data_IF_267224641447
#
_entry.id   IF_267224641447
#
_cell.length_a   1.000
_cell.length_b   1.000
_cell.length_c   1.000
_cell.angle_alpha   90.00
_cell.angle_beta   90.00
_cell.angle_gamma   90.00
#
_symmetry.space_group_name_H-M   'P 1'
#
loop_
_entity.id
_entity.type
_entity.pdbx_description
1 polymer ?
#
# COMPACT_ATOMS: atom_id res chain seq x y z
N UNK A 1 -10.48 -0.65 1.73
CA UNK A 1 -9.54 0.26 1.14
C UNK A 1 -7.71 0.01 0.89
N UNK A 2 -7.10 -0.46 0.65
CA UNK A 2 -5.92 -0.12 0.46
C UNK A 2 -4.87 1.27 0.64
N UNK A 3 -4.08 1.00 1.49
CA UNK A 3 -3.74 2.05 2.47
C UNK A 3 -2.12 1.89 2.62
N UNK A 4 -1.01 2.15 1.82
CA UNK A 4 -0.10 2.18 2.01
C UNK A 4 0.98 3.44 2.01
N UNK A 5 2.36 3.20 2.32
CA UNK A 5 3.46 4.35 2.75
C UNK A 5 3.18 5.54 1.64
N UNK A 6 3.33 4.91 0.38
CA UNK A 6 3.08 5.86 -0.81
C UNK A 6 2.01 6.79 -0.30
N UNK A 7 1.13 6.38 -0.27
CA UNK A 7 -0.32 7.40 0.30
C UNK A 7 0.26 8.61 0.94
N UNK A 8 0.61 8.02 2.02
CA UNK A 8 1.46 9.06 3.78
C UNK A 8 2.29 9.98 2.57
N UNK A 9 3.57 9.43 1.87
CA UNK A 9 4.21 9.99 1.07
C UNK A 9 3.94 10.82 0.34
N UNK A 10 2.96 10.74 -0.60
CA UNK A 10 2.19 11.64 -1.63
C UNK A 10 1.23 12.72 -1.22
N UNK A 11 0.62 12.44 0.23
CA UNK A 11 0.22 13.49 0.90
C UNK A 11 1.48 14.66 1.70
N UNK A 12 2.62 13.81 2.30
CA UNK A 12 3.51 14.78 2.36
C UNK A 12 3.86 15.51 1.39
N UNK A 13 4.35 15.23 0.59
CA UNK A 13 5.42 16.00 -1.17
C UNK A 13 3.77 16.96 -1.33
N UNK A 14 3.11 16.97 -1.09
CA UNK A 14 2.09 17.64 -1.94
C UNK A 14 1.74 18.85 -0.45
N UNK A 15 1.57 18.69 0.36
CA UNK A 15 1.91 19.71 1.81
C UNK A 15 2.76 20.44 1.55
N UNK A 16 4.04 19.77 1.31
CA UNK A 16 5.56 20.30 0.48
C UNK A 16 5.33 21.68 -0.85
N UNK A 17 4.32 20.64 -1.65
CA UNK A 17 4.36 21.86 -2.66
C UNK A 17 3.78 22.90 -2.30
N UNK A 18 2.95 22.99 -2.09
CA UNK A 18 1.93 23.76 -1.14
C UNK A 18 2.22 24.89 -0.18
N UNK A 19 3.72 24.48 0.20
CA UNK A 19 4.61 25.36 0.99
C UNK A 19 4.22 24.92 2.40
N UNK A 20 3.38 24.46 3.19
CA UNK A 20 2.98 23.70 4.79
C UNK A 20 4.40 23.43 5.14
N UNK A 21 5.10 22.24 4.32
CA UNK A 21 6.02 21.31 4.59
C UNK A 21 7.36 21.59 4.10
N UNK A 22 8.38 21.83 4.58
CA UNK A 22 9.70 21.51 3.71
C UNK A 22 10.51 20.04 4.31
N UNK A 23 10.66 19.13 3.24
CA UNK A 23 11.50 18.14 3.57
C UNK A 23 13.16 18.42 3.56
N UNK A 24 13.88 18.19 4.55
CA UNK A 24 14.92 18.20 4.49
C UNK A 24 15.48 16.76 4.43
N UNK A 25 16.23 16.74 3.74
CA UNK A 25 17.36 15.30 3.45
C UNK A 25 19.04 15.49 4.13
N UNK A 26 19.48 14.54 4.93
CA UNK A 26 20.67 14.35 5.22
C UNK A 26 21.60 13.26 5.36
N UNK A 27 22.11 12.76 4.08
CA UNK A 27 22.92 11.39 4.39
C UNK A 27 21.85 10.48 4.59
N UNK A 28 20.70 10.26 3.91
CA UNK A 28 19.40 9.28 4.08
C UNK A 28 18.46 9.32 4.93
N UNK A 29 18.87 10.43 6.17
CA UNK A 29 17.69 10.51 7.13
C UNK A 29 17.07 11.81 6.26
N UNK A 30 15.72 11.53 6.80
CA UNK A 30 14.68 12.89 6.51
C UNK A 30 14.04 13.49 7.79
N UNK A 31 13.81 14.64 7.50
CA UNK A 31 13.04 15.74 8.78
C UNK A 31 12.41 16.83 8.18
N UNK A 32 10.95 16.64 8.29
CA UNK A 32 10.11 17.22 8.26
C UNK A 32 10.03 18.59 9.12
N UNK A 33 9.90 20.01 8.28
CA UNK A 33 9.69 21.06 8.79
C UNK A 33 8.28 21.34 8.50
N UNK A 34 7.42 22.11 9.62
CA UNK A 34 7.06 22.99 9.08
C UNK A 34 7.14 24.48 8.77
N UNK A 35 6.50 24.87 7.59
CA UNK A 35 6.31 25.95 6.87
C UNK A 35 4.73 26.39 7.37
N UNK A 36 4.78 27.78 8.14
CA UNK A 36 3.28 28.66 8.37
C UNK A 36 2.54 29.13 7.21
N UNK A 37 3.48 29.66 5.83
CA UNK A 37 3.45 30.26 4.74
C UNK A 37 2.29 30.00 3.69
N UNK A 38 1.99 28.74 3.94
CA UNK A 38 0.79 28.34 3.00
C UNK A 38 -0.51 26.88 3.98
N UNK A 39 -0.84 27.31 5.52
CA UNK A 39 -1.70 26.25 6.23
C UNK A 39 -2.61 26.00 5.56
N UNK A 40 -3.52 27.75 5.14
CA UNK A 40 -4.64 28.02 4.64
C UNK A 40 -5.15 26.58 3.14
N UNK A 41 -4.19 26.61 2.66
CA UNK A 41 -4.28 25.98 1.15
C UNK A 41 -4.20 24.55 1.31
N UNK A 42 -4.07 23.98 2.39
CA UNK A 42 -3.67 22.54 2.47
C UNK A 42 -5.38 21.80 2.91
N UNK A 43 -5.79 20.86 2.45
CA UNK A 43 -7.25 20.06 2.09
C UNK A 43 -7.35 19.74 3.86
N UNK A 44 -8.30 19.39 4.00
CA UNK A 44 -8.85 18.54 6.13
C UNK A 44 -8.18 17.55 6.20
N UNK A 45 -7.83 17.18 4.98
CA UNK A 45 -6.89 15.69 5.46
C UNK A 45 -5.34 16.33 5.94
N UNK A 46 -5.26 16.88 5.29
CA UNK A 46 -3.22 17.41 5.16
C UNK A 46 -3.19 18.37 6.24
N UNK A 47 -4.41 18.99 6.57
CA UNK A 47 -4.57 20.06 8.26
C UNK A 47 -4.21 18.85 9.04
N UNK A 48 -5.40 17.99 9.21
CA UNK A 48 -5.33 17.15 10.49
C UNK A 48 -3.82 16.02 10.34
N UNK A 49 -3.11 15.67 9.40
CA UNK A 49 -1.67 15.02 8.92
C UNK A 49 -0.53 16.26 9.46
N UNK A 50 -0.60 17.55 9.33
CA UNK A 50 0.27 18.37 9.95
C UNK A 50 0.13 18.69 11.51
N UNK A 51 -1.48 19.02 11.87
CA UNK A 51 -1.76 19.35 13.32
C UNK A 51 -1.15 17.69 14.42
N UNK A 52 -0.94 16.58 13.81
CA UNK A 52 -0.36 15.33 14.21
C UNK A 52 1.19 15.27 14.42
N UNK A 53 1.50 15.59 13.30
CA UNK A 53 3.10 15.67 13.06
C UNK A 53 4.06 16.71 13.93
N UNK A 54 3.18 17.82 13.91
CA UNK A 54 3.77 19.10 14.42
C UNK A 54 3.00 19.23 16.31
N UNK A 55 2.63 18.42 16.55
CA UNK A 55 2.15 18.34 18.23
C UNK A 55 2.77 18.48 18.89
N UNK A 56 4.33 18.08 18.90
CA UNK A 56 5.24 18.54 19.69
C UNK A 56 6.18 19.37 19.61
N UNK A 57 6.23 19.91 18.55
CA UNK A 57 7.02 20.83 17.68
C UNK A 57 6.95 21.41 16.39
N UNK A 58 7.87 22.23 15.84
CA UNK A 58 8.27 22.56 14.46
C UNK A 58 8.99 21.98 13.43
N UNK A 59 9.30 20.70 14.24
CA UNK A 59 9.80 19.61 12.97
C UNK A 59 9.85 18.13 13.63
N UNK A 60 9.98 17.50 13.09
CA UNK A 60 9.77 16.03 12.94
C UNK A 60 11.08 14.78 12.53
N UNK A 61 11.86 14.05 12.84
CA UNK A 61 12.50 13.39 11.99
C UNK A 61 11.96 12.05 11.99
N UNK A 62 12.30 11.70 10.44
CA UNK A 62 11.55 10.09 10.29
C UNK A 62 12.68 9.04 10.70
N UNK A 63 12.29 9.06 12.03
CA UNK A 63 13.00 7.85 13.00
C UNK A 63 12.02 6.95 13.71
N UNK A 64 12.52 6.07 13.80
CA UNK A 64 11.69 4.90 15.46
C UNK A 64 11.64 5.97 16.52
N UNK A 65 12.11 6.57 16.94
CA UNK A 65 12.05 7.04 18.27
C UNK A 65 10.82 8.08 18.03
N UNK A 66 10.16 8.53 17.04
CA UNK A 66 9.09 9.23 16.57
C UNK A 66 8.02 8.55 16.05
N UNK A 67 8.06 7.24 16.40
CA UNK A 67 6.90 6.08 15.86
C UNK A 67 5.61 6.65 16.39
N UNK A 68 5.65 6.96 17.64
CA UNK A 68 3.67 7.28 18.09
C UNK A 68 3.27 8.48 17.27
N UNK A 69 3.95 9.70 17.15
CA UNK A 69 3.98 10.50 16.34
C UNK A 69 3.12 10.34 14.64
N UNK A 70 4.65 9.76 14.09
CA UNK A 70 4.14 9.32 12.79
C UNK A 70 3.29 8.73 12.30
N UNK A 71 3.32 7.29 13.43
CA UNK A 71 1.79 6.65 12.98
C UNK A 71 0.77 7.30 13.56
N UNK A 72 0.74 8.31 14.30
CA UNK A 72 -0.49 8.80 14.44
C UNK A 72 -0.74 9.76 13.44
N UNK A 73 0.00 10.25 12.51
CA UNK A 73 -0.14 11.11 11.67
C UNK A 73 -0.97 10.30 10.33
N UNK A 74 -0.07 9.14 10.41
CA UNK A 74 -0.64 7.72 8.94
C UNK A 74 -1.71 7.23 9.41
N UNK A 75 -1.99 7.23 10.93
CA UNK A 75 -3.25 6.62 11.13
C UNK A 75 -4.54 8.06 10.84
N UNK A 76 -4.51 8.83 11.28
CA UNK A 76 -5.40 10.28 11.42
C UNK A 76 -5.74 10.11 9.60
N UNK A 77 -4.79 10.39 8.69
CA UNK A 77 -4.83 10.14 6.96
C UNK A 77 -5.57 9.14 7.20
N UNK A 78 -5.34 7.99 7.39
CA UNK A 78 -5.82 6.88 6.85
C UNK A 78 -7.65 7.07 7.26
N UNK A 79 -7.79 7.08 8.63
CA UNK A 79 -9.23 7.48 9.15
C UNK A 79 -10.01 8.16 8.67
N UNK A 80 -9.43 9.70 7.96
CA UNK A 80 -10.23 10.60 7.57
C UNK A 80 -10.46 10.42 6.35
N UNK A 81 -9.98 9.74 5.49
CA UNK A 81 -9.76 9.32 4.04
C UNK A 81 -11.18 7.92 4.07
N UNK A 82 -10.94 7.22 4.77
CA UNK A 82 -11.64 5.84 5.13
C UNK A 82 -13.11 6.64 5.51
N UNK A 83 -13.30 7.53 5.87
CA UNK A 83 -14.28 8.18 6.70
C UNK A 83 -15.25 9.45 5.37
N UNK A 84 -14.13 9.78 4.70
CA UNK A 84 -14.49 10.69 3.43
C UNK A 84 -15.27 9.90 2.11
N UNK A 85 -14.11 9.05 2.18
CA UNK A 85 -14.56 8.38 0.65
C UNK A 85 -15.20 6.77 1.10
N UNK A 86 -15.60 5.93 2.07
CA UNK A 86 -16.69 5.05 2.28
C UNK A 86 -17.90 5.55 2.21
N UNK A 87 -18.83 4.96 1.96
CA UNK A 87 -20.12 5.23 1.36
C UNK A 87 -20.61 5.74 0.09
N UNK A 88 -19.44 6.63 0.07
CA UNK A 88 -19.70 7.89 -1.34
C UNK A 88 -18.81 7.30 -2.73
N UNK A 89 -17.94 5.97 -2.59
CA UNK A 89 -17.27 5.41 -3.51
C UNK A 89 -17.37 4.25 -3.21
N UNK A 90 -17.49 3.67 -2.25
CA UNK A 90 -17.10 2.49 -1.56
C UNK A 90 -18.12 2.32 -0.86
N UNK A 91 -18.55 0.81 -0.90
CA UNK A 91 -19.52 0.05 0.43
C UNK A 91 -18.97 -1.51 0.65
N UNK A 92 -18.48 -1.47 1.65
CA UNK A 92 -17.89 -2.57 2.41
C UNK A 92 -18.26 -3.90 2.63
N UNK A 93 -20.05 -3.97 2.47
CA UNK A 93 -20.80 -4.79 2.70
C UNK A 93 -20.56 -6.11 3.51
N UNK A 94 -19.80 -5.75 4.84
CA UNK A 94 -19.18 -6.41 5.84
C UNK A 94 -20.47 -7.32 6.59
N UNK A 95 -21.16 -6.48 6.36
CA UNK A 95 -22.60 -7.05 7.58
C UNK A 95 -23.60 -8.20 6.55
N UNK A 96 -23.42 -8.43 5.47
CA UNK A 96 -23.66 -9.94 4.86
C UNK A 96 -22.51 -10.68 4.66
N UNK A 97 -21.74 -11.04 5.44
CA UNK A 97 -20.98 -11.70 5.77
C UNK A 97 -21.47 -12.72 6.75
N UNK A 98 -22.14 -12.07 8.19
CA UNK A 98 -22.78 -12.30 9.52
C UNK A 98 -23.56 -14.00 8.68
N UNK A 99 -24.90 -14.16 7.71
CA UNK A 99 -24.80 -15.17 7.54
C UNK A 99 -24.60 -15.96 7.42
N UNK A 100 -23.33 -16.19 6.45
CA UNK A 100 -22.30 -16.96 5.73
C UNK A 100 -21.58 -17.37 6.95
N UNK A 101 -21.10 -16.73 8.20
CA UNK A 101 -20.71 -16.95 9.57
C UNK A 101 -21.17 -18.03 10.77
N UNK A 102 -22.56 -17.05 10.42
CA UNK A 102 -23.83 -18.29 11.44
C UNK A 102 -24.07 -19.71 10.63
N UNK A 103 -23.99 -19.64 9.16
CA UNK A 103 -24.33 -21.22 8.62
C UNK A 103 -23.41 -22.05 8.77
N UNK A 104 -22.07 -21.43 8.88
CA UNK A 104 -20.68 -22.46 9.21
C UNK A 104 -20.49 -22.71 10.64
N UNK A 105 -20.88 -21.76 11.54
CA UNK A 105 -20.84 -22.40 12.89
C UNK A 105 -21.77 -23.46 13.35
N UNK A 106 -23.28 -23.28 12.88
CA UNK A 106 -24.01 -24.31 12.49
C UNK A 106 -23.42 -25.74 12.41
N UNK A 107 -22.78 -25.55 10.68
CA UNK A 107 -22.04 -26.57 10.11
C UNK A 107 -21.40 -27.20 10.60
N UNK A 108 -20.82 -26.44 11.56
CA UNK A 108 -19.63 -27.14 12.72
C UNK A 108 -20.40 -28.04 14.15
N UNK A 109 -21.36 -27.03 14.53
CA UNK A 109 -22.06 -27.80 15.55
C UNK A 109 -22.89 -29.02 15.45
N UNK A 110 -23.59 -29.17 13.93
CA UNK A 110 -23.71 -30.04 13.42
C UNK A 110 -23.27 -31.92 13.41
N UNK A 111 -21.63 -31.15 13.04
CA UNK A 111 -20.87 -32.51 12.78
C UNK A 111 -20.41 -32.71 13.74
N UNK A 112 -19.97 -32.05 14.72
CA UNK A 112 -19.53 -31.97 16.44
C UNK A 112 -21.26 -33.07 17.24
N UNK A 113 -22.14 -32.59 16.87
CA UNK A 113 -23.07 -33.42 17.70
C UNK A 113 -23.46 -34.79 16.63
N UNK A 114 -22.69 -35.11 15.28
CA UNK A 114 -23.09 -36.51 14.90
C UNK A 114 -21.76 -36.79 14.85
N UNK A 115 -20.69 -36.40 15.16
CA UNK A 115 -19.36 -37.47 15.07
C UNK A 115 -19.05 -38.08 16.97
N UNK A 116 -18.45 -39.59 16.49
CA UNK A 116 -18.50 -40.24 17.54
C UNK A 116 -17.73 -39.35 18.58
N UNK A 117 -16.20 -39.03 17.95
CA UNK A 117 -15.23 -38.20 18.90
C UNK A 117 -15.66 -36.64 18.62
N UNK A 118 -16.24 -36.02 19.88
CA UNK A 118 -16.88 -34.50 19.27
C UNK A 118 -15.51 -33.59 19.33
N UNK A 119 -14.27 -34.01 20.64
CA UNK A 119 -13.55 -33.07 20.64
C UNK A 119 -12.50 -33.07 19.52
N UNK A 120 -11.97 -34.19 18.67
CA UNK A 120 -11.31 -34.09 17.42
C UNK A 120 -12.07 -33.55 16.19
N UNK A 121 -13.43 -33.81 16.39
CA UNK A 121 -14.51 -33.22 15.39
C UNK A 121 -14.45 -31.36 15.55
N UNK A 122 -14.40 -31.27 16.86
CA UNK A 122 -14.99 -29.50 17.06
C UNK A 122 -13.34 -29.16 16.54
N UNK A 123 -12.35 -29.57 17.21
CA UNK A 123 -10.92 -28.49 17.36
C UNK A 123 -10.73 -28.65 15.82
N UNK A 124 -10.82 -29.85 15.11
CA UNK A 124 -10.06 -30.36 13.77
C UNK A 124 -11.20 -29.34 12.71
N UNK A 125 -12.70 -28.81 13.06
CA UNK A 125 -13.67 -27.85 11.97
C UNK A 125 -13.26 -26.64 12.12
N UNK A 126 -12.73 -26.12 13.62
CA UNK A 126 -12.41 -25.25 13.45
C UNK A 126 -11.30 -24.89 13.47
N UNK A 127 -10.27 -25.40 13.38
CA UNK A 127 -9.09 -25.88 13.07
C UNK A 127 -8.85 -25.66 11.49
N UNK A 128 -9.64 -26.76 10.62
CA UNK A 128 -9.27 -26.10 9.33
C UNK A 128 -10.86 -25.23 8.96
N UNK A 129 -11.61 -24.48 9.46
CA UNK A 129 -12.04 -23.34 8.62
C UNK A 129 -11.27 -22.40 9.03
N UNK A 130 -10.57 -22.13 10.33
CA UNK A 130 -9.66 -20.96 10.25
C UNK A 130 -8.40 -21.20 9.55
N UNK A 131 -7.92 -21.94 9.18
CA UNK A 131 -7.00 -22.45 8.41
C UNK A 131 -7.33 -21.83 6.96
N UNK A 132 -7.72 -22.94 6.48
CA UNK A 132 -8.56 -22.52 4.96
C UNK A 132 -9.04 -20.80 4.71
N UNK A 133 -9.47 -20.28 5.49
CA UNK A 133 -9.11 -18.47 5.75
C UNK A 133 -7.23 -18.24 5.69
N UNK A 134 -6.85 -18.91 6.46
CA UNK A 134 -4.96 -18.52 6.84
C UNK A 134 -4.78 -18.68 4.76
N UNK A 135 -5.23 -19.95 4.23
CA UNK A 135 -4.09 -20.48 2.62
C UNK A 135 -5.32 -19.48 1.47
N UNK A 136 -6.46 -19.14 1.91
CA UNK A 136 -7.28 -18.21 1.18
C UNK A 136 -6.25 -17.07 1.23
N UNK A 137 -6.06 -16.37 1.96
CA UNK A 137 -5.32 -14.81 2.17
C UNK A 137 -3.67 -15.53 1.29
N UNK A 138 -3.11 -16.31 1.98
CA UNK A 138 -2.02 -16.99 1.57
C UNK A 138 -1.98 -16.79 0.21
N UNK A 139 -3.10 -17.81 -0.86
CA UNK A 139 -3.42 -18.08 -2.16
C UNK A 139 -3.34 -16.72 -2.95
N UNK A 140 -3.99 -15.62 -2.42
CA UNK A 140 -4.18 -14.36 -2.92
C UNK A 140 -3.03 -13.60 -2.91
N UNK A 141 -2.29 -13.54 -2.26
CA UNK A 141 -0.83 -13.21 -1.64
C UNK A 141 -0.15 -13.24 -2.81
N UNK A 142 0.62 -14.92 -2.95
CA UNK A 142 0.81 -15.52 -3.97
C UNK A 142 0.85 -15.14 -5.37
N UNK A 143 -0.94 -15.20 -5.64
CA UNK A 143 -1.39 -14.64 -7.04
C UNK A 143 -0.94 -12.95 -7.41
N UNK A 144 -1.14 -12.08 -6.47
CA UNK A 144 -0.95 -10.77 -7.05
C UNK A 144 0.21 -10.88 -6.84
N UNK A 145 1.42 -11.75 -6.17
CA UNK A 145 2.99 -11.52 -6.50
C UNK A 145 3.49 -11.62 -7.74
N UNK A 146 3.24 -12.73 -8.42
CA UNK A 146 2.91 -13.83 -9.24
C UNK A 146 2.26 -12.59 -10.98
N UNK A 147 1.53 -12.20 -10.19
CA UNK A 147 0.85 -10.94 -11.51
C UNK A 147 1.55 -9.91 -11.51
N UNK A 148 2.06 -9.50 -10.50
CA UNK A 148 3.57 -8.35 -10.40
C UNK A 148 4.71 -8.37 -10.90
N UNK A 149 5.03 -10.29 -10.89
CA UNK A 149 6.51 -10.48 -11.48
C UNK A 149 6.17 -10.70 -12.92
N UNK A 150 4.91 -11.38 -14.00
CA UNK A 150 5.15 -10.71 -15.35
C UNK A 150 4.86 -9.67 -16.20
N UNK A 151 5.10 -8.45 -15.41
CA UNK A 151 5.60 -7.00 -15.74
C UNK A 151 7.04 -6.66 -15.44
N UNK A 152 7.70 -7.38 -14.56
CA UNK A 152 8.88 -7.06 -13.53
C UNK A 152 10.26 -7.41 -13.65
N UNK A 153 11.19 -6.71 -13.16
CA UNK A 153 12.66 -7.36 -13.10
C UNK A 153 12.99 -8.71 -12.13
N UNK A 154 14.07 -9.19 -12.42
CA UNK A 154 14.57 -10.23 -11.84
C UNK A 154 13.99 -10.50 -10.05
N UNK A 155 14.24 -9.46 -9.74
CA UNK A 155 13.72 -9.05 -7.69
C UNK A 155 12.56 -9.55 -7.95
N UNK A 156 11.43 -8.89 -8.64
CA UNK A 156 10.11 -9.34 -8.25
C UNK A 156 9.61 -10.52 -8.76
N UNK A 157 10.37 -11.15 -9.78
CA UNK A 157 9.93 -13.06 -9.65
C UNK A 157 10.95 -13.96 -8.53
N UNK A 158 12.13 -13.26 -7.96
CA UNK A 158 12.57 -13.55 -6.81
C UNK A 158 11.66 -13.31 -5.32
N UNK A 159 11.17 -12.38 -5.61
CA UNK A 159 10.21 -12.16 -4.38
C UNK A 159 8.87 -13.38 -4.83
N UNK A 160 8.41 -13.48 -5.78
CA UNK A 160 7.33 -13.79 -6.05
C UNK A 160 7.30 -16.00 -5.53
N UNK A 161 8.77 -15.85 -6.06
CA UNK A 161 9.06 -17.50 -5.58
C UNK A 161 9.20 -17.79 -3.85
N UNK A 162 9.90 -17.11 -3.24
CA UNK A 162 10.20 -16.69 -2.03
C UNK A 162 9.13 -17.04 -1.33
N UNK A 163 7.99 -16.14 -1.93
CA UNK A 163 6.29 -16.34 -0.88
C UNK A 163 5.80 -17.88 -1.64
N UNK A 164 6.34 -17.89 -2.56
CA UNK A 164 5.25 -18.97 -2.89
C UNK A 164 6.30 -20.66 -2.37
N UNK A 165 7.32 -20.42 -2.23
CA UNK A 165 7.77 -21.80 -0.87
C UNK A 165 7.51 -21.36 0.07
N UNK A 166 7.32 -20.20 0.48
CA UNK A 166 6.81 -20.11 2.16
C UNK A 166 5.34 -20.61 2.45
N UNK A 167 4.87 -20.49 1.19
CA UNK A 167 3.07 -21.00 1.16
C UNK A 167 3.20 -22.30 1.36
N UNK A 168 3.70 -23.00 0.61
CA UNK A 168 3.85 -24.74 0.46
C UNK A 168 3.26 -25.02 1.77
N UNK A 169 4.25 -25.31 2.51
CA UNK A 169 4.19 -25.85 3.80
C UNK A 169 2.32 -25.52 4.46
N UNK A 170 1.90 -24.30 4.18
CA UNK A 170 0.73 -24.16 4.73
C UNK A 170 -0.62 -24.95 4.22
N UNK A 171 -0.24 -24.84 2.41
CA UNK A 171 -1.21 -25.71 1.79
C UNK A 171 -1.21 -27.55 1.67
N UNK A 172 -0.25 -27.84 2.68
CA UNK A 172 0.24 -28.91 2.96
C UNK A 172 -0.44 -29.31 3.69
N UNK A 173 -0.45 -28.24 4.97
CA UNK A 173 -1.01 -28.48 6.15
C UNK A 173 -2.43 -28.27 6.11
N UNK A 174 -3.29 -27.69 5.33
CA UNK A 174 -4.93 -27.95 4.53
C UNK A 174 -4.87 -28.94 4.48
N UNK A 175 -4.04 -29.67 3.53
CA UNK A 175 -4.70 -30.71 2.83
C UNK A 175 -4.29 -32.18 4.29
N UNK A 176 -3.08 -32.09 5.07
CA UNK A 176 -3.13 -32.88 5.64
C UNK A 176 -4.18 -32.89 6.90
N UNK A 177 -4.80 -31.52 7.28
CA UNK A 177 -5.66 -31.57 8.50
C UNK A 177 -7.17 -31.47 7.62
N UNK A 178 -7.53 -31.55 6.18
CA UNK A 178 -8.24 -31.53 5.58
C UNK A 178 -8.83 -33.49 6.12
N UNK A 179 -7.43 -34.07 5.72
CA UNK A 179 -7.19 -35.28 5.25
C UNK A 179 -7.17 -35.93 6.99
N UNK A 180 -7.02 -35.64 7.72
CA UNK A 180 -6.93 -35.63 9.48
C UNK A 180 -8.14 -35.95 10.12
N UNK A 181 -8.61 -34.80 9.74
CA UNK A 181 -10.43 -34.39 9.91
C UNK A 181 -11.54 -35.80 9.35
N UNK A 182 -11.13 -36.64 8.81
CA UNK A 182 -11.86 -37.57 7.59
C UNK A 182 -11.58 -38.66 8.67
N UNK A 183 -10.85 -38.76 9.16
CA UNK A 183 -10.49 -40.30 10.74
C UNK A 183 -11.77 -39.73 11.78
N UNK A 184 -12.35 -38.54 12.16
CA UNK A 184 -13.01 -37.93 13.22
C UNK A 184 -14.32 -38.00 12.47
N UNK A 185 -14.53 -37.33 10.85
CA UNK A 185 -15.96 -37.25 10.35
C UNK A 185 -16.08 -37.57 9.30
N UNK A 186 -17.21 -37.77 8.30
CA UNK A 186 -17.55 -38.22 7.07
C UNK A 186 -16.30 -37.35 6.12
N UNK A 187 -15.81 -37.67 4.73
CA UNK A 187 -15.25 -36.92 4.06
C UNK A 187 -16.19 -36.03 3.30
N UNK A 188 -17.59 -36.04 2.96
CA UNK A 188 -17.96 -35.15 2.66
C UNK A 188 -18.68 -33.75 3.76
N UNK A 189 -18.47 -34.44 4.78
CA UNK A 189 -19.09 -33.11 5.68
C UNK A 189 -17.14 -32.41 6.06
N UNK A 190 -16.34 -33.17 5.84
CA UNK A 190 -14.65 -32.49 5.85
C UNK A 190 -14.84 -31.48 4.89
N UNK A 191 -15.15 -31.87 3.39
CA UNK A 191 -15.31 -30.93 2.10
C UNK A 191 -16.13 -29.97 2.09
N UNK A 192 -17.35 -30.35 2.88
CA UNK A 192 -18.39 -29.09 2.79
C UNK A 192 -17.71 -27.38 3.78
N UNK A 193 -17.01 -28.73 4.77
CA UNK A 193 -16.72 -27.03 5.59
C UNK A 193 -15.48 -26.28 5.22
N UNK A 194 -14.57 -27.19 4.62
CA UNK A 194 -13.42 -26.60 4.17
C UNK A 194 -13.86 -25.56 2.87
N UNK A 195 -15.35 -26.12 1.94
CA UNK A 195 -16.02 -24.86 0.86
C UNK A 195 -16.96 -23.65 1.80
N UNK A 196 -17.54 -24.10 3.07
CA UNK A 196 -17.86 -22.78 3.70
C UNK A 196 -16.56 -22.12 3.71
N UNK A 197 -15.51 -22.05 4.79
CA UNK A 197 -14.26 -21.45 5.01
C UNK A 197 -13.84 -20.55 3.97
N UNK A 198 -13.79 -21.26 2.67
CA UNK A 198 -13.47 -20.77 1.43
C UNK A 198 -14.31 -19.52 0.68
N UNK A 199 -15.65 -20.29 0.83
CA UNK A 199 -16.90 -19.41 0.32
C UNK A 199 -16.40 -17.82 1.37
N UNK A 200 -16.96 -18.13 2.72
CA UNK A 200 -17.05 -16.81 3.11
C UNK A 200 -15.52 -16.03 3.26
N UNK A 201 -13.99 -16.70 3.08
CA UNK A 201 -13.05 -16.21 2.92
C UNK A 201 -13.31 -15.37 1.19
N UNK A 202 -13.94 -16.05 -0.23
CA UNK A 202 -14.21 -15.12 -1.30
C UNK A 202 -15.32 -14.40 -1.15
N UNK A 203 -16.01 -14.30 -0.63
CA UNK A 203 -17.26 -13.11 -0.45
C UNK A 203 -16.79 -12.46 0.63
N UNK A 204 -16.09 -11.81 1.59
CA UNK A 204 -15.36 -11.45 1.83
C UNK A 204 -14.45 -10.15 1.12
N UNK A 205 -14.03 -11.01 -0.19
CA UNK A 205 -12.90 -10.05 -0.95
C UNK A 205 -14.60 -9.64 -1.65
N UNK A 206 -15.28 -10.35 -2.44
CA UNK A 206 -16.10 -10.32 -3.59
C UNK A 206 -17.32 -9.20 -3.16
N UNK A 207 -17.57 -9.25 -1.70
CA UNK A 207 -18.45 -7.91 -1.52
C UNK A 207 -17.94 -6.65 -1.15
N UNK A 208 -16.61 -6.35 -1.99
CA UNK A 208 -16.35 -5.01 -1.78
C UNK A 208 -16.46 -4.48 -2.92
N UNK A 209 -17.65 -4.11 -2.89
CA UNK A 209 -18.06 -3.26 -4.53
C UNK A 209 -17.95 -1.59 -4.18
N UNK A 210 -16.80 -1.24 -5.41
CA UNK A 210 -17.13 0.16 -5.68
C UNK A 210 -18.27 0.77 -6.24
N UNK A 211 -19.13 1.54 -5.38
CA UNK A 211 -20.27 2.63 -5.94
C UNK A 211 -20.16 2.79 -7.44
N UNK A 212 -21.32 3.34 -7.94
CA UNK A 212 -20.92 3.94 -9.66
C UNK A 212 -20.76 5.39 -9.55
N UNK A 213 -20.42 6.22 -8.71
CA UNK A 213 -19.74 7.17 -8.33
C UNK A 213 -18.40 7.26 -8.38
N UNK A 214 -17.54 5.52 -7.73
CA UNK A 214 -16.69 5.42 -6.88
C UNK A 214 -16.20 4.82 -8.78
N UNK A 215 -17.18 4.05 -9.47
CA UNK A 215 -16.08 3.73 -10.42
C UNK A 215 -15.99 4.78 -11.77
N UNK A 216 -16.65 5.73 -11.86
CA UNK A 216 -16.96 7.03 -12.43
C UNK A 216 -15.18 7.17 -11.90
N UNK A 217 -15.13 7.62 -10.77
CA UNK A 217 -13.62 8.21 -10.57
C UNK A 217 -12.81 7.47 -10.63
N UNK A 218 -12.87 5.87 -10.13
CA UNK A 218 -12.23 5.55 -10.51
C UNK A 218 -11.48 5.33 -12.21
N UNK A 219 -12.32 5.44 -13.02
CA UNK A 219 -12.02 5.73 -14.12
C UNK A 219 -11.09 7.10 -15.00
N UNK A 220 -11.68 7.92 -14.06
CA UNK A 220 -10.73 9.35 -14.23
C UNK A 220 -9.82 9.04 -13.65
N UNK A 221 -9.19 8.65 -12.79
CA UNK A 221 -8.12 8.36 -12.52
C UNK A 221 -7.55 7.54 -13.22
N UNK A 222 -7.93 6.27 -13.62
CA UNK A 222 -7.51 5.69 -14.53
C UNK A 222 -6.78 6.44 -15.94
N UNK A 223 -7.37 7.22 -16.49
CA UNK A 223 -7.44 8.52 -17.53
C UNK A 223 -6.35 9.37 -16.83
N UNK A 224 -6.21 9.92 -15.90
CA UNK A 224 -5.44 10.85 -15.33
C UNK A 224 -3.94 10.29 -15.34
N UNK A 225 -3.51 9.03 -14.89
CA UNK A 225 -2.79 7.98 -14.73
C UNK A 225 -2.29 7.53 -16.29
N UNK A 226 -3.12 7.40 -17.27
CA UNK A 226 -2.64 7.15 -18.22
C UNK A 226 -1.76 8.93 -19.04
N UNK A 227 -2.46 9.57 -18.42
CA UNK A 227 -1.79 11.31 -18.98
C UNK A 227 -0.80 11.81 -18.54
N UNK A 228 -0.53 11.39 -17.33
CA UNK A 228 0.99 11.27 -16.53
C UNK A 228 1.58 10.78 -16.83
N UNK A 229 1.31 9.02 -17.18
CA UNK A 229 2.50 7.73 -17.80
C UNK A 229 2.61 8.24 -19.83
N UNK A 230 1.90 8.30 -20.34
CA UNK A 230 2.47 8.29 -21.44
C UNK A 230 2.89 9.90 -22.14
N UNK A 231 3.73 9.77 -22.16
CA UNK A 231 4.76 10.34 -23.02
C UNK A 231 4.83 10.79 -24.50
N UNK A 232 3.43 11.29 -24.51
CA UNK A 232 2.85 12.26 -26.04
C UNK A 232 3.32 13.74 -26.42
N UNK A 233 4.79 13.13 -26.13
CA UNK A 233 5.49 14.71 -26.12
C UNK A 233 5.22 15.31 -27.75
N UNK A 234 4.65 14.86 -28.48
CA UNK A 234 4.20 15.41 -29.51
C UNK A 234 2.90 15.42 -29.63
N UNK A 235 1.84 14.64 -29.48
CA UNK A 235 0.45 14.97 -29.16
C UNK A 235 -0.53 15.94 -28.43
N UNK A 236 0.32 15.90 -26.89
CA UNK A 236 0.17 17.04 -26.17
C UNK A 236 0.74 18.05 -26.72
N UNK A 237 2.29 18.62 -27.23
CA UNK A 237 2.45 19.48 -28.04
C UNK A 237 1.74 20.17 -28.81
N UNK A 238 0.91 18.89 -29.83
CA UNK A 238 -0.29 19.58 -30.84
C UNK A 238 -1.81 19.61 -30.22
N UNK A 239 -2.39 19.31 -29.51
CA UNK A 239 -2.97 19.59 -29.00
C UNK A 239 -3.73 20.79 -27.64
N UNK A 240 -2.80 20.61 -26.85
CA UNK A 240 -2.47 21.77 -25.74
C UNK A 240 -1.34 22.41 -25.14
N UNK A 241 -0.56 23.12 -26.22
CA UNK A 241 0.48 23.47 -25.43
C UNK A 241 0.92 23.58 -23.61
N UNK A 242 0.90 22.60 -23.17
CA UNK A 242 0.87 23.50 -21.50
C UNK A 242 2.72 23.97 -21.60
N UNK A 243 2.43 25.25 -21.19
CA UNK A 243 3.57 25.64 -20.85
C UNK A 243 4.64 24.91 -19.65
N UNK A 244 5.20 24.00 -20.27
CA UNK A 244 5.92 22.70 -19.06
C UNK A 244 6.69 24.08 -18.28
N UNK A 245 6.23 24.36 -17.11
CA UNK A 245 6.75 25.00 -15.92
C UNK A 245 7.07 24.05 -14.72
N UNK A 246 8.07 24.80 -14.18
CA UNK A 246 8.31 23.80 -12.89
C UNK A 246 7.58 23.81 -12.11
N UNK A 247 6.39 24.79 -11.78
CA UNK A 247 4.66 25.29 -10.65
C UNK A 247 4.10 23.82 -11.20
N UNK A 248 3.70 23.34 -12.70
CA UNK A 248 3.32 22.11 -13.35
C UNK A 248 3.53 20.88 -12.93
N UNK A 249 5.13 20.90 -12.94
CA UNK A 249 5.92 19.70 -12.80
C UNK A 249 5.39 19.26 -11.19
N UNK A 250 5.54 20.16 -9.92
CA UNK A 250 5.28 20.14 -8.44
C UNK A 250 4.02 20.12 -8.27
N UNK A 251 3.05 20.46 -9.10
CA UNK A 251 1.62 20.26 -8.84
C UNK A 251 1.11 19.33 -9.45
N UNK A 252 1.91 18.23 -10.32
CA UNK A 252 1.26 16.97 -10.41
C UNK A 252 2.28 15.70 -10.14
N UNK A 253 3.50 16.16 -9.42
CA UNK A 253 4.41 14.91 -8.65
C UNK A 253 4.07 14.26 -7.63
N UNK A 254 2.89 14.60 -6.58
CA UNK A 254 2.08 14.03 -5.65
C UNK A 254 1.51 13.09 -6.30
N UNK A 255 0.70 13.54 -7.35
CA UNK A 255 -0.25 12.60 -7.59
C UNK A 255 0.20 11.60 -9.01
N UNK A 256 1.51 11.86 -9.40
CA UNK A 256 2.35 10.90 -10.28
C UNK A 256 2.80 9.90 -9.28
N UNK A 257 3.56 10.70 -7.66
CA UNK A 257 3.92 9.33 -6.90
C UNK A 257 3.07 8.60 -5.89
N UNK A 258 1.65 8.75 -6.04
CA UNK A 258 0.72 8.23 -5.86
C UNK A 258 0.11 7.12 -6.98
N UNK A 259 0.53 7.45 -7.92
CA UNK A 259 -0.03 6.72 -9.25
C UNK A 259 1.13 5.89 -9.46
N UNK A 260 2.37 5.62 -9.07
CA UNK A 260 3.19 4.96 -9.72
C UNK A 260 4.10 5.21 -10.66
N UNK A 261 3.76 6.36 -10.90
CA UNK A 261 3.89 7.12 -12.66
C UNK A 261 5.63 8.26 -12.60
N UNK A 262 5.77 8.72 -10.85
CA UNK A 262 6.50 9.87 -10.95
C UNK A 262 7.78 9.37 -11.92
N UNK A 263 8.25 8.12 -12.27
CA UNK A 263 9.47 8.60 -13.13
C UNK A 263 9.26 9.30 -14.54
N UNK A 264 7.81 8.58 -15.29
CA UNK A 264 7.58 8.88 -16.37
C UNK A 264 7.16 10.21 -16.11
N UNK A 265 6.46 10.66 -15.79
CA UNK A 265 6.07 11.92 -15.32
C UNK A 265 7.21 13.06 -15.15
N UNK A 266 8.34 12.98 -14.44
CA UNK A 266 9.65 13.44 -14.35
C UNK A 266 10.79 12.93 -15.62
N UNK A 267 10.63 12.60 -16.55
CA UNK A 267 11.02 12.66 -17.89
C UNK A 267 10.52 13.11 -18.82
N UNK A 268 9.11 13.65 -18.54
CA UNK A 268 8.76 14.65 -19.57
C UNK A 268 9.28 16.18 -19.19
N UNK A 269 9.70 16.38 -18.00
CA UNK A 269 10.28 17.76 -17.58
C UNK A 269 11.25 17.81 -17.42
N UNK A 270 12.51 16.62 -18.13
CA UNK A 270 13.61 17.01 -17.38
C UNK A 270 14.81 17.96 -18.87
N UNK A 271 14.09 17.92 -20.14
CA UNK A 271 14.31 19.44 -20.84
C UNK A 271 14.34 20.52 -20.40
N UNK A 272 12.68 20.93 -19.28
CA UNK A 272 12.27 22.02 -18.86
C UNK A 272 13.54 22.55 -17.64
N UNK A 273 13.37 21.64 -16.97
CA UNK A 273 14.29 21.45 -15.33
C UNK A 273 15.88 22.10 -15.88
N UNK A 274 16.57 21.19 -16.90
CA UNK A 274 17.01 21.65 -17.31
C UNK A 274 17.56 22.88 -18.20
N UNK A 275 16.94 23.32 -19.39
CA UNK A 275 16.81 24.47 -19.61
C UNK A 275 16.64 26.00 -18.87
N UNK A 276 16.15 25.75 -17.71
CA UNK A 276 16.66 26.90 -16.52
C UNK A 276 18.05 27.01 -15.88
N UNK A 277 18.45 27.84 -17.17
CA UNK A 277 19.79 28.43 -17.18
C UNK A 277 19.97 29.70 -16.35
N UNK A 278 21.12 29.88 -15.79
CA UNK A 278 21.94 30.51 -15.08
C UNK A 278 21.43 30.39 -13.38
N UNK A 279 19.92 30.06 -13.01
CA UNK A 279 20.31 29.24 -11.71
C UNK A 279 19.30 28.21 -11.57
N UNK A 280 20.05 27.00 -11.59
CA UNK A 280 19.61 25.62 -11.62
C UNK A 280 17.91 25.57 -10.36
N UNK A 281 17.16 25.22 -10.85
CA UNK A 281 16.11 24.82 -10.46
C UNK A 281 15.86 24.25 -9.07
N UNK A 282 15.40 24.39 -8.09
CA UNK A 282 15.45 23.88 -6.60
C UNK A 282 14.11 23.92 -6.04
N UNK A 283 13.39 22.86 -6.24
CA UNK A 283 11.94 22.59 -5.40
C UNK A 283 11.83 23.33 -4.21
N UNK A 284 11.44 24.51 -3.46
CA UNK A 284 11.35 25.46 -2.37
C UNK A 284 10.87 24.37 -0.98
N UNK A 285 10.20 23.36 -1.81
CA UNK A 285 9.63 22.32 -0.62
C UNK A 285 10.60 21.15 -0.30
N UNK A 286 12.13 20.69 -0.51
CA UNK A 286 12.86 19.93 -0.44
C UNK A 286 14.35 20.49 -0.72
N UNK A 287 14.92 20.29 0.52
CA UNK A 287 16.51 20.46 0.81
C UNK A 287 17.17 19.46 0.82
N UNK A 288 17.83 18.97 0.07
CA UNK A 288 19.33 17.42 -0.19
C UNK A 288 19.94 17.47 -1.20
N UNK A 289 20.64 16.66 -1.03
CA UNK A 289 21.58 16.32 -2.12
C UNK A 289 21.55 15.35 -3.11
N UNK A 290 20.16 14.73 -2.99
CA UNK A 290 19.74 14.03 -3.69
C UNK A 290 18.73 14.89 -4.89
N UNK A 291 18.70 16.01 -4.74
CA UNK A 291 18.06 16.83 -5.72
C UNK A 291 19.15 17.23 -7.14
N UNK A 292 18.68 16.19 -7.88
CA UNK A 292 19.83 17.29 -9.38
C UNK A 292 18.68 17.32 -10.15
N UNK A 293 18.67 18.13 -10.68
CA UNK A 293 17.98 19.30 -11.92
C UNK A 293 17.90 18.36 -13.05
N UNK A 294 19.36 17.80 -13.33
CA UNK A 294 19.98 17.21 -14.28
C UNK A 294 19.50 15.59 -14.65
N UNK A 295 19.40 15.71 -13.29
CA UNK A 295 19.03 13.61 -13.23
C UNK A 295 17.85 13.96 -12.35
N UNK A 296 16.70 14.14 -12.39
CA UNK A 296 14.76 14.29 -12.01
C UNK A 296 14.28 13.00 -11.80
N UNK A 297 15.16 12.04 -12.54
CA UNK A 297 14.42 10.73 -12.64
C UNK A 297 15.08 9.77 -11.45
N UNK A 298 16.40 10.29 -11.43
CA UNK A 298 17.13 10.02 -10.07
C UNK A 298 16.77 9.99 -8.62
N UNK A 299 16.50 11.48 -8.97
CA UNK A 299 14.95 11.94 -7.49
C UNK A 299 14.01 11.29 -7.29
N UNK A 300 13.28 11.04 -8.19
CA UNK A 300 11.77 10.48 -8.20
C UNK A 300 12.05 8.85 -7.07
N UNK A 301 13.14 8.29 -7.96
CA UNK A 301 13.04 7.28 -7.50
C UNK A 301 13.48 7.07 -6.40
N UNK A 302 14.56 8.19 -5.91
CA UNK A 302 15.19 7.97 -3.96
C UNK A 302 13.39 8.34 -2.81
N UNK A 303 12.76 9.72 -4.16
CA UNK A 303 11.65 9.92 -2.93
C UNK A 303 10.57 8.79 -3.15
N UNK A 304 10.44 8.07 -4.56
CA UNK A 304 9.75 6.78 -4.13
C UNK A 304 10.31 6.21 -3.34
N UNK A 305 11.18 5.54 -3.39
CA UNK A 305 11.32 4.49 -2.08
C UNK A 305 12.23 4.89 -1.13
N UNK A 306 13.63 5.34 -1.01
CA UNK A 306 14.24 6.10 0.35
C UNK A 306 13.24 6.33 1.54
N UNK A 307 12.66 8.25 0.81
CA UNK A 307 11.31 8.54 1.84
C UNK A 307 10.34 7.69 2.30
N UNK A 308 9.61 7.08 1.18
CA UNK A 308 8.58 6.01 1.89
C UNK A 308 9.01 4.63 2.26
N UNK A 309 10.49 4.57 2.37
CA UNK A 309 10.70 3.76 3.31
C UNK A 309 11.18 4.37 4.86
N UNK A 310 11.65 5.46 4.52
CA UNK A 310 11.91 6.27 6.23
C UNK A 310 10.50 6.04 6.47
N UNK A 311 9.65 6.47 5.93
CA UNK A 311 8.27 6.85 6.55
C UNK A 311 7.91 5.45 7.49
N UNK A 312 8.14 4.20 6.86
CA UNK A 312 7.66 3.16 6.74
C UNK A 312 8.29 2.59 8.17
N UNK A 313 9.81 2.48 8.38
CA UNK A 313 10.22 2.15 9.33
C UNK A 313 10.38 3.23 11.03
N UNK A 314 10.47 4.30 10.27
CA UNK A 314 10.35 5.21 11.90
C UNK A 314 8.40 5.13 12.11
N UNK A 315 7.65 4.50 11.30
CA UNK A 315 6.09 3.92 11.80
C UNK A 315 5.89 3.22 12.75
N UNK A 316 7.14 2.24 12.59
CA UNK A 316 7.37 1.45 13.88
C UNK A 316 7.83 1.35 14.76
N UNK A 317 7.60 0.87 16.08
CA UNK A 317 8.44 1.16 17.29
C UNK A 317 9.64 0.56 17.34
N UNK A 318 10.79 1.15 18.02
CA UNK A 318 12.29 0.08 17.96
C UNK A 318 12.13 -0.89 18.43
N UNK A 319 12.40 -2.05 17.76
CA UNK A 319 12.35 -3.63 17.99
C UNK A 319 13.22 -3.43 19.29
N UNK A 320 12.68 -4.52 19.89
CA UNK A 320 13.38 -4.70 21.56
C UNK A 320 14.17 -5.92 20.76
N UNK A 321 15.43 -5.67 20.94
CA UNK A 321 16.53 -6.99 20.55
C UNK A 321 16.08 -8.56 21.26
N UNK A 322 15.50 -9.45 20.91
CA UNK A 322 15.57 -10.58 21.30
C UNK A 322 16.16 -11.42 20.34
N UNK A 323 17.50 -11.90 20.52
CA UNK A 323 18.13 -12.67 19.86
C UNK A 323 17.68 -14.12 19.49
N UNK A 324 17.59 -14.12 18.19
CA UNK A 324 17.55 -15.90 17.81
C UNK A 324 18.38 -15.85 16.24
N UNK A 325 19.74 -15.98 16.85
CA UNK A 325 20.60 -16.11 15.47
C UNK A 325 20.48 -16.67 14.05
N UNK A 326 20.73 -16.18 12.87
CA UNK A 326 20.75 -16.70 11.73
C UNK A 326 21.38 -15.94 10.41
N UNK A 327 22.66 -15.75 10.25
CA UNK A 327 22.97 -15.62 9.25
C UNK A 327 22.58 -14.31 8.24
N UNK A 328 23.56 -13.57 8.37
CA UNK A 328 23.64 -12.11 7.12
C UNK A 328 23.83 -12.85 5.96
N UNK A 329 23.31 -11.83 4.72
CA UNK A 329 23.93 -11.43 3.86
C UNK A 329 23.39 -10.54 2.87
N UNK A 330 24.42 -9.40 3.03
CA UNK A 330 24.56 -7.85 2.47
C UNK A 330 23.97 -8.48 1.30
N UNK A 331 23.67 -6.56 0.38
CA UNK A 331 23.73 -6.63 -1.19
C UNK A 331 22.15 -7.19 -1.50
N UNK A 332 20.97 -5.93 -2.15
CA UNK A 332 20.76 -6.03 -2.67
C UNK A 332 19.24 -4.63 -2.58
N UNK A 333 19.64 -3.69 -3.17
CA UNK A 333 18.64 -2.19 -3.56
C UNK A 333 17.97 -3.21 -4.20
N UNK A 334 16.45 -2.53 -4.43
CA UNK A 334 15.55 -3.52 -5.46
C UNK A 334 14.20 -2.80 -5.26
N UNK A 335 14.32 -1.53 -6.37
CA UNK A 335 13.49 -0.72 -6.57
C UNK A 335 12.07 -0.91 -6.41
N UNK A 336 10.90 -0.02 -5.76
CA UNK A 336 9.60 -0.28 -5.73
C UNK A 336 9.11 0.10 -6.53
N UNK A 337 8.82 -0.82 -7.71
CA UNK A 337 7.86 0.07 -8.67
C UNK A 337 6.87 -0.54 -8.26
N UNK A 338 5.60 0.03 -7.94
CA UNK A 338 4.32 -0.28 -7.74
C UNK A 338 3.51 -0.55 -8.26
N UNK A 339 2.47 -1.54 -8.35
CA UNK A 339 1.88 -2.15 -9.84
C UNK A 339 0.08 -2.09 -9.30
N UNK A 340 -0.40 -0.85 -9.22
CA UNK A 340 -1.89 -1.04 -8.84
C UNK A 340 -2.61 -1.88 -9.21
N UNK A 341 -3.17 -2.82 -8.41
CA UNK A 341 -4.11 -3.84 -9.34
C UNK A 341 -5.45 -3.91 -8.01
N UNK A 342 -6.32 -3.90 -9.54
CA UNK A 342 -7.29 -4.52 -9.90
C UNK A 342 -7.81 -5.47 -8.89
#
# INVERSE_FOLDING_TARGET
>A
MGYDDKAFAAAVVDMGVKGAVLIQEDSGDYTLVRRDAAMGALSRDEQLVTAQLFSRGGSVTLKDTNHTIIKGAIDALKKNLQTELEKIYFVTNSGYLAPGVVITLLGVALVVLTSRDKFAAGFGSLWLTIWTVACYFLAVTVYKKWRAARGGGVGKWLGALGVTLFALPFFAGEIAGAFLLTSAVSIPAAATLAAMGFLNALFYHLLKAPTLSGRKIMDQIEGFKLYLSVAEKERLNLLNPPEKTPALFEKYLPYALALDVENAWSEQFAEVLNRAGAQPYSPTWYAGSSWDSSHTSRFTDSLGSSFAGAISSSSTPPGSSSGSGGGGSSGGGGGGGGGSGW
#
